data_IF_089416066616
#
_entry.id   IF_089416066616
#
_cell.length_a   1.000
_cell.length_b   1.000
_cell.length_c   1.000
_cell.angle_alpha   90.00
_cell.angle_beta   90.00
_cell.angle_gamma   90.00
#
_symmetry.space_group_name_H-M   'P 1'
#
loop_
_entity.id
_entity.type
_entity.pdbx_description
1 polymer ?
#
# COMPACT_ATOMS: atom_id res chain seq x y z
N UNK A 1 -30.79 11.77 -23.39
CA UNK A 1 -29.42 11.79 -22.72
C UNK A 1 -29.25 10.62 -21.50
N UNK A 2 -28.31 9.72 -21.60
CA UNK A 2 -27.77 8.89 -20.85
C UNK A 2 -27.20 9.22 -19.88
N UNK A 3 -26.98 9.15 -19.07
CA UNK A 3 -26.53 8.95 -17.85
C UNK A 3 -25.23 7.87 -17.68
N UNK A 4 -24.08 8.89 -17.81
CA UNK A 4 -22.81 7.78 -18.24
C UNK A 4 -22.59 7.30 -16.46
N UNK A 5 -22.82 6.39 -15.93
CA UNK A 5 -22.46 5.93 -14.82
C UNK A 5 -21.13 5.43 -14.49
N UNK A 6 -20.34 6.72 -14.10
CA UNK A 6 -18.96 6.25 -13.87
C UNK A 6 -18.87 5.14 -12.71
N UNK A 7 -18.37 3.98 -13.77
CA UNK A 7 -17.54 2.50 -12.91
C UNK A 7 -16.50 3.39 -12.28
N UNK A 8 -16.41 2.76 -11.05
CA UNK A 8 -15.19 2.89 -10.32
C UNK A 8 -14.77 1.50 -10.28
N UNK A 9 -13.29 1.72 -10.67
CA UNK A 9 -12.03 0.62 -10.43
C UNK A 9 -11.33 0.66 -9.45
N UNK A 10 -10.81 -0.19 -8.93
CA UNK A 10 -10.37 -0.59 -8.00
C UNK A 10 -9.24 -1.57 -8.13
N UNK A 11 -8.19 -1.37 -7.04
CA UNK A 11 -7.21 -2.39 -7.60
C UNK A 11 -7.50 -3.59 -6.23
N UNK A 12 -7.17 -4.82 -6.33
CA UNK A 12 -7.94 -5.40 -5.40
C UNK A 12 -6.44 -5.89 -4.49
N UNK A 13 -6.23 -6.24 -3.73
CA UNK A 13 -5.07 -7.22 -2.72
C UNK A 13 -5.67 -7.73 -1.01
N UNK A 14 -4.87 -8.93 -0.69
CA UNK A 14 -5.08 -9.64 -0.02
C UNK A 14 -4.13 -9.19 1.22
N UNK A 15 -4.22 -9.12 2.30
CA UNK A 15 -3.91 -8.74 4.03
C UNK A 15 -4.11 -9.98 4.52
N UNK A 16 -3.07 -11.64 4.57
CA UNK A 16 -3.83 -12.68 4.73
C UNK A 16 -4.67 -13.16 4.34
N UNK A 17 -5.92 -13.50 5.24
CA UNK A 17 -7.27 -14.18 4.25
C UNK A 17 -8.42 -13.21 4.26
N UNK A 18 -8.10 -12.19 4.25
CA UNK A 18 -8.90 -11.00 3.90
C UNK A 18 -8.68 -10.44 2.75
N UNK A 19 -9.45 -9.96 2.22
CA UNK A 19 -9.14 -8.90 0.69
C UNK A 19 -9.69 -7.60 0.74
N UNK A 20 -8.69 -6.89 0.92
CA UNK A 20 -9.23 -5.58 0.67
C UNK A 20 -9.62 -4.70 -1.15
N UNK A 21 -9.61 -3.39 -0.75
CA UNK A 21 -9.81 -2.94 -2.08
C UNK A 21 -9.40 -0.99 -2.19
N UNK A 22 -8.38 -0.60 -2.83
CA UNK A 22 -8.22 1.17 -3.16
C UNK A 22 -8.32 1.46 -4.54
N UNK A 23 -8.93 2.74 -4.81
CA UNK A 23 -9.47 3.04 -5.72
C UNK A 23 -8.41 3.19 -6.90
N UNK A 24 -8.26 2.53 -8.05
CA UNK A 24 -6.99 2.88 -8.91
C UNK A 24 -6.53 4.07 -8.94
N UNK A 25 -7.68 5.50 -9.03
CA UNK A 25 -6.97 6.86 -9.10
C UNK A 25 -6.19 7.06 -8.22
N UNK A 26 -5.66 6.52 -6.77
CA UNK A 26 -5.19 6.69 -5.98
C UNK A 26 -3.86 5.57 -6.22
N UNK A 27 -3.86 4.22 -7.27
CA UNK A 27 -2.62 3.73 -7.04
C UNK A 27 -1.50 3.99 -8.44
N UNK A 28 -0.72 4.59 -7.84
CA UNK A 28 0.96 4.89 -8.82
C UNK A 28 1.11 3.97 -9.12
N UNK A 29 1.63 3.06 -8.66
CA UNK A 29 2.19 1.63 -9.57
C UNK A 29 1.94 0.62 -8.06
N UNK A 30 2.30 -0.65 -8.69
CA UNK A 30 2.89 -1.86 -8.32
C UNK A 30 3.97 -2.36 -8.55
N UNK A 31 4.86 -2.26 -7.15
CA UNK A 31 6.12 -2.72 -7.58
C UNK A 31 6.49 -3.83 -6.76
N UNK A 32 7.58 -5.12 -7.36
CA UNK A 32 8.15 -6.13 -6.57
C UNK A 32 8.16 -5.81 -4.88
N UNK A 33 8.29 -6.44 -4.14
CA UNK A 33 9.08 -6.03 -2.70
C UNK A 33 10.40 -6.19 -2.66
N UNK A 34 10.76 -4.86 -2.18
CA UNK A 34 11.90 -5.49 -1.55
C UNK A 34 12.57 -4.75 0.02
N UNK A 35 13.63 -4.74 0.13
CA UNK A 35 14.17 -4.56 1.65
C UNK A 35 14.18 -2.79 1.45
N UNK A 36 13.52 -2.14 3.13
CA UNK A 36 13.33 -0.86 3.23
C UNK A 36 14.49 -0.78 4.02
N UNK A 37 15.01 0.60 4.00
CA UNK A 37 15.65 1.17 4.81
C UNK A 37 15.47 1.22 6.46
N UNK A 38 15.34 0.84 7.05
CA UNK A 38 15.00 0.90 8.73
C UNK A 38 15.16 2.14 8.95
N UNK A 39 14.05 3.31 9.49
CA UNK A 39 14.56 4.58 9.89
C UNK A 39 14.20 3.80 11.81
N UNK A 40 15.15 4.39 12.55
CA UNK A 40 15.38 4.28 13.79
C UNK A 40 13.90 5.28 14.54
N UNK A 41 13.79 4.48 15.52
CA UNK A 41 12.46 4.98 16.60
C UNK A 41 10.93 5.36 15.69
N UNK A 42 11.06 4.97 14.45
CA UNK A 42 9.45 4.84 13.89
C UNK A 42 8.18 4.06 14.48
N UNK A 43 7.27 4.52 14.29
CA UNK A 43 6.29 3.42 14.71
C UNK A 43 6.20 1.99 14.14
N UNK A 44 5.83 0.60 15.40
CA UNK A 44 5.94 -0.32 14.46
C UNK A 44 5.43 -0.92 13.08
N UNK A 45 4.60 -0.07 12.50
CA UNK A 45 3.64 -0.49 11.44
C UNK A 45 5.25 0.16 10.09
N UNK A 46 5.74 1.35 10.72
CA UNK A 46 6.89 2.06 9.36
C UNK A 46 7.84 0.57 9.67
N UNK A 47 7.96 0.33 7.91
CA UNK A 47 9.10 -0.95 7.68
C UNK A 47 10.44 -0.09 7.44
N UNK A 48 10.47 1.25 6.75
CA UNK A 48 11.31 2.25 6.39
C UNK A 48 11.19 2.79 5.14
N UNK A 49 12.26 3.22 4.59
CA UNK A 49 12.06 4.28 3.26
C UNK A 49 12.57 2.78 1.90
N UNK A 50 12.16 3.11 0.92
CA UNK A 50 12.72 2.47 -0.26
C UNK A 50 12.84 3.74 -1.10
N UNK A 51 14.23 3.33 -2.03
CA UNK A 51 14.51 4.43 -3.06
C UNK A 51 13.41 3.67 -4.04
N UNK A 52 12.69 4.65 -4.80
CA UNK A 52 11.73 4.38 -5.62
C UNK A 52 12.19 5.32 -6.96
N UNK A 53 13.46 5.19 -8.01
CA UNK A 53 13.48 5.70 -8.94
C UNK A 53 14.09 7.00 -8.92
N UNK A 54 15.14 7.36 -7.41
CA UNK A 54 15.78 8.29 -6.41
C UNK A 54 14.86 9.47 -5.64
N UNK A 55 13.35 8.39 -5.16
CA UNK A 55 13.14 9.04 -4.20
C UNK A 55 12.45 8.39 -3.40
N UNK A 56 12.72 9.02 -2.00
CA UNK A 56 12.82 7.92 -0.65
C UNK A 56 10.89 7.97 -0.69
N UNK A 57 10.54 6.57 -0.99
CA UNK A 57 9.17 6.43 -0.21
C UNK A 57 8.89 5.74 1.11
N UNK A 58 8.18 5.59 1.67
CA UNK A 58 7.46 5.28 3.13
C UNK A 58 7.13 4.26 2.35
N UNK A 59 7.27 3.57 3.25
CA UNK A 59 6.83 1.55 3.29
C UNK A 59 6.36 1.30 4.82
N UNK A 60 5.20 1.11 4.64
CA UNK A 60 4.80 0.27 5.50
C UNK A 60 3.93 -0.94 5.60
N UNK A 61 3.71 -1.39 7.07
CA UNK A 61 2.99 -2.73 7.15
C UNK A 61 1.66 -2.31 7.17
N UNK A 62 0.84 -2.76 5.97
CA UNK A 62 -0.68 -2.62 6.34
C UNK A 62 -1.16 -3.35 7.12
N UNK A 63 -0.51 -4.28 7.37
CA UNK A 63 -1.52 -5.60 8.77
C UNK A 63 -1.31 -5.09 9.68
N UNK A 64 -0.11 -4.09 9.81
CA UNK A 64 -0.16 -3.78 11.31
C UNK A 64 -0.81 -2.41 11.14
N UNK A 65 -0.60 -1.50 10.61
CA UNK A 65 -1.39 -0.30 10.33
C UNK A 65 -2.78 -0.06 11.34
N UNK A 66 -3.58 -1.48 10.59
CA UNK A 66 -4.86 -2.04 10.43
C UNK A 66 -5.04 -2.98 12.03
N UNK A 67 -4.65 -3.19 12.49
CA UNK A 67 -4.48 -4.25 13.45
C UNK A 67 -4.07 -5.24 13.73
N UNK A 68 -4.30 -5.78 12.26
CA UNK A 68 -3.90 -7.37 11.92
C UNK A 68 -2.29 -7.61 12.49
N UNK A 69 -1.96 -8.92 12.80
CA UNK A 69 -0.93 -9.57 12.67
C UNK A 69 0.02 -9.67 11.57
N UNK A 70 1.04 -9.09 11.66
CA UNK A 70 2.38 -8.65 10.84
C UNK A 70 2.64 -9.71 9.74
N UNK A 71 3.00 -9.09 8.73
CA UNK A 71 3.67 -9.60 7.44
C UNK A 71 4.63 -10.62 7.40
#
# INVERSE_FOLDING_TARGET
MTARSSETQYVTFALGSEVFAVPVAVVREILDHEEAFRIPNGPDYLVGLRDVRGQGVPVIDLRLKLGLSRT
#
